data_IF_622141708096
#
_entry.id   IF_622141708096
#
_cell.length_a   1.000
_cell.length_b   1.000
_cell.length_c   1.000
_cell.angle_alpha   90.00
_cell.angle_beta   90.00
_cell.angle_gamma   90.00
#
_symmetry.space_group_name_H-M   'P 1'
#
loop_
_entity.id
_entity.type
_entity.pdbx_description
1 polymer ?
#
# COMPACT_ATOMS: atom_id res chain seq x y z
N UNK A 1 32.98 -12.08 -50.70
CA UNK A 1 33.47 -11.15 -49.53
C UNK A 1 31.87 -10.37 -49.72
N UNK A 2 31.11 -10.13 -49.08
CA UNK A 2 31.69 -9.70 -47.72
C UNK A 2 29.95 -9.93 -46.70
N UNK A 3 30.81 -10.71 -45.20
CA UNK A 3 29.57 -11.15 -44.58
C UNK A 3 29.34 -9.46 -43.61
N UNK A 4 28.22 -9.02 -43.30
CA UNK A 4 27.98 -7.77 -42.75
C UNK A 4 27.51 -8.79 -41.29
N UNK A 5 28.86 -8.39 -40.46
CA UNK A 5 28.81 -8.48 -39.11
C UNK A 5 28.53 -7.60 -38.17
N UNK A 6 27.22 -7.56 -37.66
CA UNK A 6 26.47 -6.13 -36.91
C UNK A 6 27.19 -5.99 -35.63
N UNK A 7 27.55 -4.93 -35.05
CA UNK A 7 28.22 -4.73 -34.16
C UNK A 7 27.77 -5.24 -32.66
N UNK A 8 28.15 -5.41 -31.38
CA UNK A 8 27.53 -5.46 -30.13
C UNK A 8 26.83 -4.50 -29.75
N UNK A 9 25.97 -4.51 -29.53
CA UNK A 9 25.18 -2.91 -28.43
C UNK A 9 26.08 -3.07 -27.08
N UNK A 10 26.44 -2.49 -26.96
CA UNK A 10 27.35 -1.90 -25.62
C UNK A 10 25.99 -1.61 -24.46
N UNK A 11 26.16 -2.06 -23.18
CA UNK A 11 25.12 -1.88 -21.81
C UNK A 11 25.51 -0.41 -20.92
N UNK A 12 24.78 0.25 -20.67
CA UNK A 12 24.66 1.89 -20.26
C UNK A 12 25.23 1.52 -18.99
N UNK A 13 26.71 1.56 -18.95
CA UNK A 13 27.40 2.37 -17.48
C UNK A 13 27.25 3.36 -16.93
N UNK A 14 26.32 2.98 -16.05
CA UNK A 14 26.48 3.99 -14.98
C UNK A 14 25.93 3.40 -13.20
N UNK A 15 26.74 3.13 -12.51
CA UNK A 15 26.36 2.42 -11.28
C UNK A 15 26.96 3.89 -10.79
N UNK A 16 25.97 4.42 -10.19
CA UNK A 16 26.67 5.43 -9.32
C UNK A 16 25.40 6.42 -8.84
N UNK A 17 24.66 6.47 -7.28
CA UNK A 17 23.41 7.05 -6.60
C UNK A 17 22.63 6.50 -5.70
N UNK A 18 22.59 5.43 -5.20
CA UNK A 18 21.82 5.34 -4.40
C UNK A 18 23.05 4.80 -3.31
N UNK A 19 23.21 6.08 -2.66
CA UNK A 19 23.37 6.36 -1.47
C UNK A 19 22.37 6.20 -0.68
N UNK A 20 21.81 5.24 -0.02
CA UNK A 20 20.74 5.16 1.64
C UNK A 20 21.62 6.16 2.34
N UNK A 21 21.55 7.09 2.64
CA UNK A 21 22.10 8.29 3.85
C UNK A 21 21.42 6.82 4.97
N UNK A 22 22.55 6.88 5.66
CA UNK A 22 22.18 6.48 7.04
C UNK A 22 21.88 7.51 8.23
N UNK A 23 20.44 7.93 8.14
CA UNK A 23 20.37 9.17 9.17
C UNK A 23 19.26 10.24 8.95
N UNK A 24 18.26 9.71 8.12
CA UNK A 24 17.01 9.98 7.55
C UNK A 24 16.43 9.95 8.77
N UNK A 25 15.74 10.47 9.76
CA UNK A 25 14.83 10.52 10.37
C UNK A 25 13.41 10.24 9.90
N UNK A 26 12.29 9.44 10.91
CA UNK A 26 11.20 9.22 9.79
C UNK A 26 10.61 11.00 9.75
N UNK A 27 9.67 11.51 9.20
CA UNK A 27 8.78 12.80 9.50
C UNK A 27 8.58 12.82 10.31
N UNK A 28 7.86 13.39 11.51
CA UNK A 28 7.38 13.76 12.81
C UNK A 28 6.17 13.49 12.14
N UNK A 29 5.58 12.85 12.53
CA UNK A 29 3.93 12.48 13.01
C UNK A 29 3.53 13.60 13.88
N UNK A 30 2.80 14.37 13.30
CA UNK A 30 1.78 15.25 14.08
C UNK A 30 3.09 16.64 14.34
N UNK A 31 3.14 17.67 13.56
CA UNK A 31 4.16 18.77 14.43
C UNK A 31 2.43 19.69 14.45
N UNK A 32 1.77 19.70 15.09
CA UNK A 32 0.70 20.35 15.33
C UNK A 32 1.34 22.16 15.52
N UNK A 33 1.87 22.91 14.59
CA UNK A 33 2.18 24.07 14.57
C UNK A 33 1.36 25.07 15.24
N UNK A 34 1.12 24.78 16.89
CA UNK A 34 0.21 25.85 17.73
C UNK A 34 1.22 27.17 17.47
N UNK A 35 0.67 27.89 16.86
CA UNK A 35 0.81 29.36 17.09
C UNK A 35 0.73 29.71 18.52
N UNK A 36 1.86 30.06 19.60
CA UNK A 36 1.78 30.49 20.48
C UNK A 36 1.75 32.21 20.17
N UNK A 37 0.56 32.41 20.70
CA UNK A 37 0.22 34.22 20.96
C UNK A 37 0.42 34.06 22.10
N UNK A 38 1.67 34.98 22.85
CA UNK A 38 1.86 35.14 23.95
C UNK A 38 0.69 35.87 24.75
N UNK A 39 -0.37 35.19 25.40
CA UNK A 39 -1.54 35.88 25.97
C UNK A 39 -1.98 34.93 26.88
N UNK A 40 -1.30 35.45 28.21
CA UNK A 40 -1.99 35.16 30.25
C UNK A 40 -2.80 35.05 29.76
N UNK A 41 -3.26 33.64 30.25
CA UNK A 41 -4.60 33.31 31.07
C UNK A 41 -5.10 31.91 30.18
N UNK A 42 -5.54 30.71 31.02
CA UNK A 42 -5.64 29.47 30.66
C UNK A 42 -6.84 29.73 30.90
N UNK A 43 -7.76 29.55 29.47
CA UNK A 43 -8.57 29.56 29.44
C UNK A 43 -8.62 28.92 27.42
N UNK A 44 -9.16 27.56 27.19
CA UNK A 44 -8.98 27.56 26.02
C UNK A 44 -10.11 28.17 25.29
N UNK A 45 -9.63 29.35 24.45
CA UNK A 45 -10.88 30.28 23.48
C UNK A 45 -12.05 29.50 23.40
N UNK A 46 -13.30 29.49 23.27
CA UNK A 46 -14.63 28.85 22.84
C UNK A 46 -14.09 28.33 20.95
N UNK A 47 -14.37 26.98 20.78
CA UNK A 47 -13.83 27.20 19.50
C UNK A 47 -14.68 28.10 18.62
N UNK A 48 -13.65 28.89 17.54
CA UNK A 48 -14.38 29.97 16.71
C UNK A 48 -15.03 29.07 15.76
N UNK A 49 -16.75 29.48 15.41
CA UNK A 49 -17.51 28.45 14.14
C UNK A 49 -16.54 28.50 12.92
N UNK A 50 -15.97 29.35 12.68
CA UNK A 50 -14.83 28.88 11.44
C UNK A 50 -13.92 28.03 11.66
N UNK A 51 -12.94 27.80 12.76
CA UNK A 51 -12.20 26.64 13.63
C UNK A 51 -13.13 25.19 12.99
N UNK A 52 -14.34 25.84 14.04
CA UNK A 52 -15.27 23.81 13.94
C UNK A 52 -15.63 23.54 12.51
N UNK A 53 -15.98 24.68 11.46
CA UNK A 53 -16.45 24.44 10.42
C UNK A 53 -15.21 23.58 9.43
N UNK A 54 -14.01 24.49 9.85
CA UNK A 54 -12.12 23.22 8.96
C UNK A 54 -12.48 21.78 9.70
N UNK A 55 -12.14 22.22 10.87
CA UNK A 55 -12.11 20.96 11.29
C UNK A 55 -13.30 19.89 11.10
N UNK A 56 -14.66 20.20 11.08
CA UNK A 56 -15.56 19.34 10.15
C UNK A 56 -15.27 19.17 8.64
N UNK A 57 -14.97 19.76 7.88
CA UNK A 57 -14.29 19.87 6.75
C UNK A 57 -13.02 18.93 6.75
N UNK A 58 -12.16 19.18 7.14
CA UNK A 58 -11.13 18.29 7.61
C UNK A 58 -11.64 16.57 7.63
N UNK A 59 -12.34 16.42 8.98
CA UNK A 59 -12.63 15.15 9.15
C UNK A 59 -13.09 14.47 8.04
N UNK A 60 -14.42 15.39 7.10
CA UNK A 60 -15.36 14.71 6.10
C UNK A 60 -14.28 14.28 4.99
N UNK A 61 -12.96 14.87 4.60
CA UNK A 61 -11.85 14.27 3.94
C UNK A 61 -11.08 13.44 4.10
N UNK A 62 -11.18 13.11 5.51
CA UNK A 62 -10.31 12.12 6.17
C UNK A 62 -11.64 10.66 5.71
N UNK A 63 -12.44 10.62 5.87
CA UNK A 63 -13.66 9.91 5.77
C UNK A 63 -13.92 9.35 4.41
N UNK A 64 -13.82 9.99 3.54
CA UNK A 64 -13.65 10.29 2.29
C UNK A 64 -12.23 8.84 1.85
N UNK A 65 -10.93 9.34 2.24
CA UNK A 65 -9.45 9.03 1.84
C UNK A 65 -9.39 7.82 2.36
N UNK A 66 -10.02 7.46 3.43
CA UNK A 66 -10.66 6.33 4.31
C UNK A 66 -10.89 4.98 3.80
N UNK A 67 -12.41 5.32 3.31
CA UNK A 67 -13.23 4.58 2.30
C UNK A 67 -12.70 4.44 0.78
N UNK A 68 -11.70 5.39 0.57
CA UNK A 68 -11.18 4.98 -0.84
C UNK A 68 -10.19 3.95 -0.45
N UNK A 69 -9.25 4.09 0.46
CA UNK A 69 -8.09 3.18 0.50
C UNK A 69 -8.62 2.04 0.87
N UNK A 70 -10.12 1.82 1.70
CA UNK A 70 -10.57 0.40 2.05
C UNK A 70 -11.23 -0.10 0.63
N UNK A 71 -11.59 0.49 -0.30
CA UNK A 71 -12.39 0.07 -2.08
C UNK A 71 -10.91 -0.48 -2.45
N UNK A 72 -9.98 0.64 -2.21
CA UNK A 72 -8.40 -0.26 -2.97
C UNK A 72 -7.98 -1.02 -2.83
N UNK A 73 -8.18 -1.60 -1.24
CA UNK A 73 -7.81 -2.45 -0.71
C UNK A 73 -8.72 -4.22 -1.09
N UNK A 74 -10.15 -3.78 -1.39
CA UNK A 74 -10.34 -4.87 -1.55
C UNK A 74 -10.46 -4.88 -3.37
N UNK A 75 -10.55 -4.21 -4.42
CA UNK A 75 -10.15 -4.31 -5.44
C UNK A 75 -8.50 -5.28 -5.05
N UNK A 76 -7.83 -4.98 -4.92
CA UNK A 76 -6.56 -5.51 -4.56
C UNK A 76 -6.43 -6.99 -4.15
N UNK A 77 -7.81 -7.48 -2.92
CA UNK A 77 -8.40 -8.62 -2.59
C UNK A 77 -8.53 -9.84 -3.45
N UNK A 78 -9.53 -9.34 -4.28
CA UNK A 78 -10.11 -9.71 -5.70
C UNK A 78 -8.96 -10.27 -6.41
N UNK A 79 -8.47 -9.45 -6.96
CA UNK A 79 -7.08 -9.80 -8.00
C UNK A 79 -5.82 -10.51 -7.23
N UNK A 80 -6.22 -10.75 -5.90
CA UNK A 80 -5.60 -11.61 -5.31
C UNK A 80 -5.61 -12.78 -5.11
N UNK A 81 -6.96 -13.05 -4.71
CA UNK A 81 -8.29 -14.17 -5.13
C UNK A 81 -8.00 -14.65 -6.22
N UNK A 82 -8.16 -14.35 -7.44
CA UNK A 82 -7.75 -14.43 -8.84
C UNK A 82 -6.30 -15.38 -8.99
N UNK A 83 -5.83 -14.68 -9.15
CA UNK A 83 -4.28 -14.97 -8.80
C UNK A 83 -4.40 -16.28 -7.97
N UNK A 84 -4.45 -16.68 -6.97
CA UNK A 84 -4.48 -17.78 -5.99
C UNK A 84 -5.05 -19.21 -6.54
N UNK A 85 -6.52 -18.76 -7.35
CA UNK A 85 -7.11 -19.99 -8.09
C UNK A 85 -6.26 -20.07 -9.19
N UNK A 86 -5.56 -19.17 -10.13
CA UNK A 86 -4.88 -19.54 -11.10
C UNK A 86 -3.92 -20.10 -11.22
N UNK A 87 -3.11 -19.84 -9.73
CA UNK A 87 -2.08 -21.13 -9.56
C UNK A 87 -2.23 -22.14 -8.69
N UNK A 88 -3.55 -22.23 -8.73
CA UNK A 88 -4.09 -23.67 -8.25
C UNK A 88 -4.37 -24.24 -9.68
N UNK A 89 -5.07 -23.61 -10.63
CA UNK A 89 -5.73 -24.26 -11.84
C UNK A 89 -4.25 -24.80 -12.73
N UNK A 90 -3.51 -23.39 -12.50
CA UNK A 90 -2.06 -24.58 -13.14
C UNK A 90 -1.20 -25.40 -12.53
N UNK A 91 -1.31 -25.07 -11.53
CA UNK A 91 -0.70 -26.64 -10.54
C UNK A 91 -1.27 -28.10 -10.71
N UNK A 92 -2.82 -28.11 -10.94
CA UNK A 92 -3.51 -29.18 -11.39
C UNK A 92 -3.50 -29.58 -12.88
N UNK A 93 -2.92 -28.36 -13.88
CA UNK A 93 -2.53 -28.71 -14.88
C UNK A 93 -0.95 -29.60 -15.27
N UNK A 94 -0.12 -28.83 -14.33
CA UNK A 94 1.19 -29.67 -14.46
C UNK A 94 1.48 -31.10 -13.90
N UNK A 95 0.23 -31.19 -12.97
CA UNK A 95 0.43 -32.24 -12.32
C UNK A 95 -0.12 -33.66 -13.48
N UNK A 96 -1.07 -33.00 -13.83
CA UNK A 96 -1.62 -33.76 -15.55
C UNK A 96 -1.02 -34.27 -16.26
N UNK A 97 0.29 -33.31 -16.77
CA UNK A 97 1.19 -33.67 -17.57
C UNK A 97 2.44 -34.00 -17.06
N UNK A 98 2.63 -34.43 -16.08
CA UNK A 98 3.36 -35.51 -15.22
C UNK A 98 4.60 -34.37 -14.47
N UNK A 99 4.11 -33.05 -14.44
CA UNK A 99 5.51 -31.87 -14.42
C UNK A 99 5.27 -31.47 -12.82
N UNK A 100 5.74 -32.21 -11.89
CA UNK A 100 5.43 -32.35 -10.34
C UNK A 100 6.65 -31.45 -9.50
N UNK A 101 7.07 -31.16 -10.52
CA UNK A 101 8.47 -30.27 -9.38
C UNK A 101 7.56 -28.58 -9.78
N UNK A 102 7.21 -28.53 -11.37
CA UNK A 102 6.45 -26.93 -11.56
C UNK A 102 5.31 -27.17 -10.67
N UNK A 103 3.90 -28.03 -10.42
CA UNK A 103 3.25 -28.66 -9.40
C UNK A 103 3.48 -27.53 -8.16
N UNK A 104 4.48 -28.41 -7.57
CA UNK A 104 5.17 -28.02 -6.03
C UNK A 104 5.36 -26.28 -6.35
N UNK A 105 6.14 -26.01 -7.20
CA UNK A 105 6.68 -24.22 -7.25
C UNK A 105 5.39 -23.83 -7.32
N UNK A 106 4.53 -24.07 -7.59
CA UNK A 106 3.24 -22.85 -7.81
C UNK A 106 2.63 -23.00 -6.77
N UNK A 107 2.46 -24.61 -5.83
CA UNK A 107 1.70 -24.31 -4.31
C UNK A 107 2.40 -23.84 -3.85
N UNK A 108 3.80 -23.32 -3.57
CA UNK A 108 4.74 -23.14 -2.65
C UNK A 108 4.47 -21.34 -3.07
N UNK A 109 4.29 -21.27 -4.50
CA UNK A 109 3.27 -19.84 -4.47
C UNK A 109 2.37 -19.50 -3.87
N UNK A 110 1.70 -20.28 -4.13
CA UNK A 110 0.20 -19.75 -3.41
C UNK A 110 -0.15 -19.94 -2.35
N UNK A 111 0.77 -20.67 -1.40
CA UNK A 111 0.93 -20.62 0.16
C UNK A 111 1.63 -19.08 0.33
N UNK A 112 2.12 -18.43 -0.29
CA UNK A 112 2.60 -16.76 0.11
C UNK A 112 2.03 -15.84 -0.52
N UNK A 113 1.03 -16.46 -1.38
CA UNK A 113 -0.25 -15.58 -1.68
C UNK A 113 -1.32 -15.45 -0.71
N UNK A 114 -1.42 -16.86 0.12
CA UNK A 114 -2.63 -16.99 1.41
C UNK A 114 -2.27 -16.10 2.07
N UNK A 115 -1.10 -15.96 2.52
CA UNK A 115 -0.54 -14.89 3.90
C UNK A 115 -0.79 -13.38 3.31
N UNK A 116 -0.31 -13.08 2.30
CA UNK A 116 -1.05 -11.83 1.45
C UNK A 116 -2.47 -11.73 1.30
N UNK A 117 -3.23 -12.50 1.61
CA UNK A 117 -4.74 -12.77 1.70
C UNK A 117 -5.02 -12.52 2.69
N UNK A 118 -4.47 -12.85 3.88
CA UNK A 118 -4.64 -12.73 5.73
C UNK A 118 -4.83 -11.59 5.80
N UNK A 119 -3.42 -10.81 5.25
CA UNK A 119 -2.77 -9.56 5.20
C UNK A 119 -3.59 -8.22 5.21
N UNK A 120 -4.51 -8.71 3.68
CA UNK A 120 -5.25 -7.56 3.12
C UNK A 120 -6.48 -7.64 3.67
N UNK A 121 -6.69 -8.72 4.25
CA UNK A 121 -8.24 -8.92 4.67
C UNK A 121 -8.64 -7.98 6.77
N UNK A 122 -7.53 -8.55 7.04
CA UNK A 122 -7.21 -7.36 8.77
C UNK A 122 -6.94 -6.10 8.14
N UNK A 123 -6.45 -5.65 6.71
CA UNK A 123 -6.44 -4.34 6.38
C UNK A 123 -7.71 -3.53 6.06
N UNK A 124 -8.30 -4.81 5.50
CA UNK A 124 -9.79 -4.15 5.17
C UNK A 124 -10.81 -3.96 6.45
N UNK A 125 -10.55 -4.88 7.10
CA UNK A 125 -11.00 -4.90 8.72
C UNK A 125 -10.75 -3.13 9.67
N UNK A 126 -9.91 -3.51 9.33
CA UNK A 126 -8.99 -2.21 10.48
C UNK A 126 -9.60 -0.69 9.77
N UNK A 127 -9.54 -0.49 8.12
CA UNK A 127 -9.82 0.43 7.77
C UNK A 127 -11.45 0.61 8.01
N UNK A 128 -12.58 -0.59 7.87
CA UNK A 128 -13.70 -0.71 8.05
C UNK A 128 -14.32 0.21 9.31
N UNK A 129 -13.40 -0.39 9.97
CA UNK A 129 -13.08 0.53 11.97
C UNK A 129 -13.44 1.77 11.86
N UNK A 130 -12.06 1.90 10.93
CA UNK A 130 -11.66 3.70 10.91
C UNK A 130 -12.88 4.52 10.34
N UNK A 131 -13.56 3.76 9.06
CA UNK A 131 -14.38 4.44 8.38
C UNK A 131 -15.70 4.69 9.18
N UNK A 132 -16.27 3.53 10.25
CA UNK A 132 -17.16 3.77 10.90
C UNK A 132 -17.28 4.45 11.70
N UNK A 133 -16.03 5.03 12.84
CA UNK A 133 -15.67 6.05 13.71
C UNK A 133 -15.37 7.40 13.48
N UNK A 134 -15.64 7.36 11.66
CA UNK A 134 -14.87 9.07 11.34
C UNK A 134 -16.32 9.47 10.95
N UNK A 135 -17.55 8.42 10.39
CA UNK A 135 -18.62 8.27 10.32
C UNK A 135 -19.64 8.95 11.46
N UNK A 136 -19.45 8.35 12.37
CA UNK A 136 -20.17 8.95 13.87
C UNK A 136 -19.84 10.05 14.09
#
# INVERSE_FOLDING_TARGET
>A
MAFAVAPPLRPPDSLAGWRRSPGATPPPRFAVVLAASSGVGGERAPPTFGRLREELLQLHAEADLTQSKANSARVRLVRLTEAAENLKKRAATSVRMGKENEAVDLLVQKKKLTKALENIKERIEVLDKLSAKISE
#
